data_IF_929186434370
#
_entry.id   IF_929186434370
#
_cell.length_a   1.000
_cell.length_b   1.000
_cell.length_c   1.000
_cell.angle_alpha   90.00
_cell.angle_beta   90.00
_cell.angle_gamma   90.00
#
_symmetry.space_group_name_H-M   'P 1'
#
loop_
_entity.id
_entity.type
_entity.pdbx_description
1 polymer ?
#
# COMPACT_ATOMS: atom_id res chain seq x y z
N UNK A 1 24.97 7.02 13.10
CA UNK A 1 23.58 7.13 12.87
C UNK A 1 23.03 8.09 14.27
N UNK A 2 23.23 9.51 13.91
CA UNK A 2 23.40 10.31 14.61
C UNK A 2 22.63 11.72 14.41
N UNK A 3 21.52 11.01 13.65
CA UNK A 3 20.36 12.10 13.10
C UNK A 3 19.71 12.64 14.51
N UNK A 4 19.87 13.90 14.48
CA UNK A 4 19.18 14.49 15.48
C UNK A 4 17.96 13.94 15.92
N UNK A 5 17.09 13.94 15.10
CA UNK A 5 15.15 13.31 14.86
C UNK A 5 15.26 12.44 15.22
N UNK A 6 16.22 11.13 15.43
CA UNK A 6 15.59 10.03 15.86
C UNK A 6 16.52 9.64 16.97
N UNK A 7 15.50 9.07 18.20
CA UNK A 7 15.99 8.80 19.33
C UNK A 7 15.68 7.06 19.20
N UNK A 8 17.02 6.35 19.59
CA UNK A 8 16.58 5.15 19.57
C UNK A 8 16.55 4.78 21.02
N UNK A 9 15.63 3.87 21.78
CA UNK A 9 15.85 3.24 23.07
C UNK A 9 15.54 1.89 22.99
N UNK A 10 16.20 0.50 23.55
CA UNK A 10 16.54 -0.41 24.20
C UNK A 10 15.58 -0.94 25.78
N UNK A 11 14.62 -1.72 25.32
CA UNK A 11 14.40 -2.25 27.17
C UNK A 11 14.17 -3.57 26.86
N UNK A 12 15.37 -3.98 27.81
CA UNK A 12 15.06 -5.83 28.29
C UNK A 12 14.28 -5.77 29.13
N UNK A 13 12.76 -6.78 28.53
CA UNK A 13 11.57 -6.35 29.54
C UNK A 13 12.10 -7.68 30.47
N UNK A 14 13.43 -8.63 30.70
CA UNK A 14 13.74 -9.35 31.88
C UNK A 14 14.59 -8.79 32.78
N UNK A 15 15.26 -7.20 32.32
CA UNK A 15 16.29 -6.70 33.18
C UNK A 15 15.97 -5.32 33.12
N UNK A 16 14.76 -4.93 32.72
CA UNK A 16 14.38 -3.29 32.95
C UNK A 16 12.91 -3.35 33.41
N UNK A 17 12.32 -4.40 34.39
CA UNK A 17 11.12 -4.00 34.76
C UNK A 17 10.33 -3.01 34.99
N UNK A 18 11.06 -2.04 35.46
CA UNK A 18 10.57 -0.59 35.45
C UNK A 18 10.30 0.21 34.60
N UNK A 19 11.05 -0.35 33.69
CA UNK A 19 10.75 0.47 32.32
C UNK A 19 9.76 0.43 31.53
N UNK A 20 10.09 -0.95 31.98
CA UNK A 20 8.49 -2.09 31.12
C UNK A 20 7.26 -1.56 31.10
N UNK A 21 7.08 -1.17 32.84
CA UNK A 21 5.96 -0.66 33.09
C UNK A 21 5.05 0.53 33.18
N UNK A 22 6.80 1.54 33.14
CA UNK A 22 6.27 2.91 32.61
C UNK A 22 6.05 3.00 30.83
N UNK A 23 6.25 2.01 30.10
CA UNK A 23 6.43 1.93 28.73
C UNK A 23 4.78 1.37 28.92
N UNK A 24 4.58 0.20 29.12
CA UNK A 24 3.09 0.00 29.21
C UNK A 24 2.17 0.87 29.55
N UNK A 25 2.33 1.36 30.51
CA UNK A 25 1.37 2.63 31.23
C UNK A 25 1.04 4.22 30.54
N UNK A 26 2.79 4.15 29.40
CA UNK A 26 2.74 5.16 28.50
C UNK A 26 2.37 4.87 27.20
N UNK A 27 2.00 3.58 26.65
CA UNK A 27 1.61 3.63 25.46
C UNK A 27 0.07 2.61 24.77
N UNK A 28 -0.09 2.61 26.58
CA UNK A 28 -1.48 1.27 27.18
C UNK A 28 -1.81 0.10 25.93
N UNK A 29 -0.69 -0.26 25.72
CA UNK A 29 0.00 -1.46 25.12
C UNK A 29 0.72 -2.82 25.88
N UNK A 30 0.19 -4.04 25.64
CA UNK A 30 1.06 -5.06 26.43
C UNK A 30 1.90 -5.83 25.39
N UNK A 31 2.81 -5.98 25.70
CA UNK A 31 4.24 -6.29 24.91
C UNK A 31 4.17 -7.98 25.09
N UNK A 32 3.55 -8.83 24.11
CA UNK A 32 3.91 -9.56 24.56
C UNK A 32 4.96 -10.73 23.98
N UNK A 33 5.72 -10.31 22.97
CA UNK A 33 6.74 -10.19 22.19
C UNK A 33 7.60 -9.55 21.91
N UNK A 34 8.84 -9.54 21.10
CA UNK A 34 10.05 -8.89 20.83
C UNK A 34 9.34 -7.99 19.96
N UNK A 35 9.17 -6.66 20.00
CA UNK A 35 8.38 -5.49 18.99
C UNK A 35 8.77 -4.07 18.70
N UNK A 36 9.36 -3.74 17.73
CA UNK A 36 9.70 -2.20 17.44
C UNK A 36 8.43 -1.53 17.77
N UNK A 37 8.39 -0.30 18.65
CA UNK A 37 7.49 1.09 18.78
C UNK A 37 8.09 1.65 17.94
N UNK A 38 7.02 2.79 17.40
CA UNK A 38 7.80 3.82 16.46
C UNK A 38 6.85 4.94 17.29
N UNK A 39 7.37 6.04 17.79
CA UNK A 39 6.54 7.26 18.07
C UNK A 39 6.85 7.98 17.61
N UNK A 40 5.89 9.33 16.98
CA UNK A 40 6.43 10.13 15.63
C UNK A 40 4.97 10.98 16.62
N UNK A 41 4.69 11.44 17.50
CA UNK A 41 3.54 12.21 18.27
C UNK A 41 4.23 13.56 18.15
N UNK A 42 6.12 13.89 18.48
CA UNK A 42 6.58 14.50 18.58
C UNK A 42 6.62 15.73 17.24
N UNK A 43 6.22 14.57 16.03
CA UNK A 43 6.47 15.50 14.66
C UNK A 43 5.40 16.55 14.30
N UNK A 44 4.12 16.61 15.17
CA UNK A 44 2.96 16.82 15.07
C UNK A 44 3.13 18.53 15.66
N UNK A 45 2.71 19.47 14.91
CA UNK A 45 2.67 20.60 14.91
C UNK A 45 0.88 20.50 16.01
N UNK A 46 1.10 20.83 16.86
CA UNK A 46 0.24 20.95 18.13
C UNK A 46 -1.31 21.63 17.69
N UNK A 47 -2.16 20.93 17.11
CA UNK A 47 -3.37 21.72 16.01
C UNK A 47 -4.36 21.99 17.35
N UNK A 48 -5.18 22.78 17.57
CA UNK A 48 -5.85 23.36 18.33
C UNK A 48 -7.03 22.60 18.84
N UNK A 49 -6.56 21.26 19.18
CA UNK A 49 -8.00 20.45 19.44
C UNK A 49 -8.17 20.29 20.80
N UNK A 50 -9.62 19.84 21.28
CA UNK A 50 -10.33 19.47 22.23
C UNK A 50 -9.11 18.25 23.35
N UNK A 51 -8.90 18.29 24.25
CA UNK A 51 -8.53 17.15 24.99
C UNK A 51 -8.55 15.41 24.38
N UNK A 52 -9.63 15.45 24.07
CA UNK A 52 -10.28 13.88 23.98
C UNK A 52 -9.83 14.05 22.70
N UNK A 53 -9.73 14.68 21.76
CA UNK A 53 -9.26 14.99 19.81
C UNK A 53 -7.95 14.58 20.19
N UNK A 54 -7.45 15.28 20.87
CA UNK A 54 -5.85 15.42 20.87
C UNK A 54 -5.48 14.28 21.33
N UNK A 55 -5.94 12.91 22.29
CA UNK A 55 -5.59 11.90 22.48
C UNK A 55 -5.95 10.93 21.50
N UNK A 56 -6.97 10.95 20.40
CA UNK A 56 -7.12 10.17 19.56
C UNK A 56 -6.44 10.15 18.43
N UNK A 57 -6.00 11.38 18.56
CA UNK A 57 -4.86 11.72 17.19
C UNK A 57 -3.31 11.55 17.44
N UNK A 58 -3.29 11.82 18.90
CA UNK A 58 -1.81 10.99 19.31
C UNK A 58 -1.45 9.64 19.17
N UNK A 59 -2.66 9.08 19.25
CA UNK A 59 -2.52 7.60 19.25
C UNK A 59 -2.18 7.25 17.60
N UNK A 60 -2.50 7.77 16.55
CA UNK A 60 -2.56 7.59 15.31
C UNK A 60 -1.22 7.52 14.64
N UNK A 61 -0.47 8.40 15.80
CA UNK A 61 1.32 8.62 15.15
C UNK A 61 2.22 7.41 15.86
N UNK A 62 1.46 6.31 16.60
CA UNK A 62 1.93 5.16 17.75
C UNK A 62 1.98 4.06 16.69
N UNK A 63 2.92 3.45 16.42
CA UNK A 63 3.40 1.81 15.28
C UNK A 63 3.95 0.85 16.06
N UNK A 64 3.77 -0.40 16.06
CA UNK A 64 4.03 -1.11 16.78
C UNK A 64 4.42 -2.39 15.70
N UNK A 65 5.63 -3.01 15.48
CA UNK A 65 6.02 -3.93 14.34
C UNK A 65 6.55 -5.66 15.29
N UNK A 66 6.19 -6.30 15.03
CA UNK A 66 6.49 -7.57 15.83
C UNK A 66 7.64 -8.20 14.89
N UNK A 67 9.17 -8.16 15.96
CA UNK A 67 10.27 -8.34 14.90
C UNK A 67 9.79 -9.57 14.13
N UNK A 68 8.96 -11.05 14.56
CA UNK A 68 8.65 -11.86 13.50
C UNK A 68 8.06 -11.64 11.84
N UNK A 69 7.69 -9.79 12.06
CA UNK A 69 7.22 -9.81 10.76
C UNK A 69 8.08 -8.98 9.90
N UNK A 70 9.29 -9.01 10.26
CA UNK A 70 10.72 -8.51 9.51
C UNK A 70 11.36 -9.47 8.79
N UNK A 71 11.29 -10.40 8.59
CA UNK A 71 11.67 -11.32 8.01
C UNK A 71 10.79 -12.45 7.76
N UNK A 72 10.75 -13.37 6.94
CA UNK A 72 10.24 -14.75 6.26
C UNK A 72 10.77 -15.96 6.56
N UNK A 73 10.14 -16.62 7.71
CA UNK A 73 10.94 -18.13 7.53
C UNK A 73 10.25 -19.12 7.30
N UNK A 74 11.03 -19.81 6.61
CA UNK A 74 10.50 -20.87 5.68
C UNK A 74 10.98 -22.47 6.27
N UNK A 75 10.67 -23.58 6.12
CA UNK A 75 10.73 -24.98 6.44
C UNK A 75 11.43 -26.05 5.56
N UNK A 76 12.94 -26.54 5.59
CA UNK A 76 13.28 -27.14 4.60
C UNK A 76 12.94 -28.47 4.85
N UNK A 77 13.36 -29.35 4.17
CA UNK A 77 12.91 -30.91 3.59
C UNK A 77 13.09 -31.75 5.09
N UNK A 78 13.53 -30.40 5.85
CA UNK A 78 14.69 -31.77 7.26
C UNK A 78 13.94 -31.16 8.50
N UNK A 79 12.37 -30.12 8.33
CA UNK A 79 11.33 -29.38 9.02
C UNK A 79 12.29 -29.00 10.32
N UNK A 80 13.54 -28.08 9.12
CA UNK A 80 14.18 -26.81 10.28
C UNK A 80 13.66 -25.41 9.93
N UNK A 81 13.60 -24.79 10.69
CA UNK A 81 12.92 -23.16 10.24
C UNK A 81 14.23 -22.67 10.12
N UNK A 82 14.20 -22.02 9.04
CA UNK A 82 15.42 -21.05 8.54
C UNK A 82 14.73 -19.46 7.81
N UNK A 83 15.29 -18.51 7.81
CA UNK A 83 15.07 -17.02 7.37
C UNK A 83 15.43 -16.84 6.25
N UNK A 84 14.59 -17.25 5.33
CA UNK A 84 14.17 -16.85 3.54
C UNK A 84 14.39 -15.53 2.99
N UNK A 85 13.93 -14.82 3.72
CA UNK A 85 14.26 -13.44 3.22
C UNK A 85 14.10 -12.46 4.78
N UNK A 86 14.69 -11.32 4.67
CA UNK A 86 14.63 -9.88 5.34
C UNK A 86 14.03 -8.84 4.08
N UNK A 87 13.11 -8.31 5.17
CA UNK A 87 12.17 -6.96 4.90
C UNK A 87 12.27 -5.87 5.78
N UNK A 88 13.15 -5.84 6.41
CA UNK A 88 13.13 -4.91 7.62
C UNK A 88 13.26 -3.44 7.20
N UNK A 89 14.30 -2.75 6.12
CA UNK A 89 14.30 -1.59 5.71
C UNK A 89 13.06 -1.59 4.99
N UNK A 90 12.05 -1.81 4.09
CA UNK A 90 10.98 -1.56 3.59
C UNK A 90 9.56 -1.61 4.99
N UNK A 91 9.43 -2.65 5.91
CA UNK A 91 8.63 -2.61 6.75
C UNK A 91 8.88 -1.44 7.41
N UNK A 92 10.03 -0.68 8.27
CA UNK A 92 10.67 -0.15 9.38
C UNK A 92 10.42 1.40 8.67
N UNK A 93 10.68 1.94 7.43
CA UNK A 93 10.40 2.59 6.33
C UNK A 93 8.47 2.90 6.40
N UNK A 94 7.96 2.13 6.05
CA UNK A 94 6.63 2.27 5.97
C UNK A 94 6.03 2.48 7.09
N UNK A 95 6.01 1.48 8.43
CA UNK A 95 6.26 2.07 9.40
C UNK A 95 6.43 3.27 10.07
N UNK A 96 7.24 3.85 10.08
CA UNK A 96 8.13 5.24 9.76
C UNK A 96 6.98 6.51 9.18
N UNK A 97 7.03 6.28 7.57
CA UNK A 97 6.26 6.80 7.08
C UNK A 97 4.60 6.88 7.79
N UNK A 98 4.33 5.95 8.31
CA UNK A 98 2.62 5.62 8.45
C UNK A 98 2.59 6.18 10.07
N UNK A 99 3.78 6.45 10.79
CA UNK A 99 3.44 6.46 12.39
C UNK A 99 3.59 8.95 11.71
N UNK A 100 4.53 9.30 11.35
CA UNK A 100 4.26 10.71 10.59
C UNK A 100 3.40 10.81 9.94
N UNK A 101 2.56 10.75 8.99
CA UNK A 101 1.20 10.63 8.49
C UNK A 101 0.20 10.65 9.15
N UNK A 102 0.26 9.59 10.35
CA UNK A 102 -0.46 9.18 11.14
C UNK A 102 -2.12 8.37 10.65
N UNK A 103 -2.96 8.69 9.58
CA UNK A 103 -3.96 8.59 8.66
C UNK A 103 -2.94 7.85 7.60
N UNK A 104 -3.82 6.34 7.66
CA UNK A 104 -3.56 5.44 5.97
C UNK A 104 -4.42 6.67 5.29
N UNK A 105 -3.89 6.67 3.27
CA UNK A 105 -4.24 7.27 2.53
C UNK A 105 -5.38 6.22 2.51
N UNK A 106 -7.01 7.16 1.42
CA UNK A 106 -7.64 5.69 1.31
C UNK A 106 -7.81 5.73 -0.02
N UNK A 107 -7.36 4.52 -0.92
CA UNK A 107 -7.94 4.17 -2.13
C UNK A 107 -8.90 3.09 -2.58
N UNK A 108 -9.68 3.37 -3.23
CA UNK A 108 -10.95 2.78 -3.16
C UNK A 108 -11.02 1.68 -4.47
N UNK A 109 -11.35 0.54 -4.33
CA UNK A 109 -10.65 -0.26 -5.40
C UNK A 109 -12.22 -0.53 -5.62
N UNK A 110 -12.29 -0.68 -7.08
CA UNK A 110 -13.90 -0.76 -7.83
C UNK A 110 -13.40 -2.74 -7.48
N UNK A 111 -14.54 -3.28 -7.36
CA UNK A 111 -14.82 -4.53 -7.01
C UNK A 111 -15.60 -5.04 -7.85
N UNK A 112 -16.90 -4.54 -8.20
CA UNK A 112 -17.77 -4.82 -8.95
C UNK A 112 -17.47 -5.57 -10.34
N UNK A 113 -16.38 -4.27 -11.45
CA UNK A 113 -15.89 -4.22 -12.38
C UNK A 113 -14.86 -5.48 -12.94
N UNK A 114 -13.55 -5.68 -11.44
CA UNK A 114 -13.15 -6.60 -11.67
C UNK A 114 -13.36 -8.55 -11.31
N UNK A 115 -12.49 -8.81 -11.77
CA UNK A 115 -12.36 -10.57 -11.93
C UNK A 115 -12.22 -11.02 -10.71
N UNK A 116 -11.84 -9.97 -10.03
CA UNK A 116 -11.49 -10.64 -8.27
C UNK A 116 -12.69 -11.45 -7.50
N UNK A 117 -12.80 -12.20 -7.30
CA UNK A 117 -14.36 -12.95 -6.68
C UNK A 117 -13.93 -12.93 -4.69
N UNK A 118 -14.13 -13.62 -4.10
CA UNK A 118 -13.37 -13.69 -2.52
C UNK A 118 -12.54 -14.70 -2.26
N UNK A 119 -12.32 -15.82 -3.71
CA UNK A 119 -11.32 -16.50 -3.45
C UNK A 119 -10.31 -15.73 -4.20
N UNK A 120 -10.28 -15.01 -5.26
CA UNK A 120 -9.09 -14.42 -5.04
C UNK A 120 -8.18 -13.37 -4.11
N UNK A 121 -9.30 -12.71 -3.14
CA UNK A 121 -8.63 -11.74 -2.32
C UNK A 121 -8.01 -12.53 -1.02
N UNK A 122 -8.20 -13.87 -1.47
CA UNK A 122 -7.26 -15.43 -0.52
C UNK A 122 -6.10 -15.27 -1.22
N UNK A 123 -5.67 -15.07 -2.36
CA UNK A 123 -4.40 -15.87 -3.11
C UNK A 123 -3.26 -15.13 -2.42
N UNK A 124 -2.15 -15.19 -2.63
CA UNK A 124 -0.84 -15.05 -1.81
C UNK A 124 -0.40 -13.48 -2.82
N UNK A 125 -0.71 -13.79 -4.30
CA UNK A 125 -0.17 -12.39 -4.98
C UNK A 125 -1.77 -11.02 -4.55
N UNK A 126 -2.90 -11.35 -4.17
CA UNK A 126 -3.72 -10.34 -3.33
C UNK A 126 -2.98 -9.52 -2.48
N UNK A 127 -2.59 -10.90 -1.35
CA UNK A 127 -2.14 -10.51 -0.05
C UNK A 127 -0.77 -9.77 0.00
N UNK A 128 0.27 -10.29 -1.58
CA UNK A 128 1.05 -9.40 -1.36
C UNK A 128 1.23 -7.98 -1.99
N UNK A 129 -0.07 -7.91 -2.86
CA UNK A 129 -0.47 -6.48 -3.28
C UNK A 129 -0.89 -5.59 -1.95
N UNK A 130 -1.49 -6.28 -0.92
CA UNK A 130 -2.32 -5.67 -0.04
C UNK A 130 -0.95 -4.81 0.94
N UNK A 131 -0.31 -5.89 1.10
CA UNK A 131 0.90 -5.66 2.33
C UNK A 131 1.71 -4.03 1.87
N UNK A 132 2.03 -4.10 -0.02
CA UNK A 132 2.92 -3.23 -0.20
C UNK A 132 1.77 -2.03 -0.37
N UNK A 133 0.70 -1.94 -0.51
CA UNK A 133 0.30 -0.83 0.08
C UNK A 133 0.21 -0.54 1.36
N UNK A 134 -0.68 -1.28 2.24
CA UNK A 134 -0.08 -0.88 3.65
C UNK A 134 1.24 -0.32 3.94
N UNK A 135 2.23 -0.88 3.55
CA UNK A 135 3.78 -0.49 3.81
C UNK A 135 4.06 0.82 2.83
N UNK A 136 3.07 1.30 2.31
CA UNK A 136 3.19 2.97 1.87
C UNK A 136 1.82 3.56 2.66
N UNK A 137 1.38 3.07 3.42
CA UNK A 137 0.30 3.93 4.41
C UNK A 137 -0.72 4.11 3.66
N UNK A 138 -1.04 3.09 2.44
CA UNK A 138 -2.07 3.22 1.96
C UNK A 138 -3.43 1.96 2.29
N UNK A 139 -4.77 2.19 2.43
CA UNK A 139 -5.78 1.41 2.79
C UNK A 139 -6.83 1.10 1.58
N UNK A 140 -6.82 -0.29 0.82
CA UNK A 140 -7.82 -0.40 -0.20
C UNK A 140 -8.63 -0.54 0.59
N UNK A 141 -10.18 0.15 0.02
CA UNK A 141 -10.66 0.06 0.82
C UNK A 141 -12.08 -0.85 -0.36
N UNK A 142 -13.28 -1.25 -0.57
CA UNK A 142 -14.15 -1.97 -1.76
C UNK A 142 -15.14 -0.58 -1.98
N UNK A 143 -15.39 -0.42 -3.07
CA UNK A 143 -16.62 -0.03 -4.09
C UNK A 143 -16.68 -0.74 -5.05
N UNK A 144 -18.08 -0.40 -5.08
CA UNK A 144 -19.21 -0.87 -5.58
C UNK A 144 -19.28 0.09 -6.91
N UNK A 145 -19.40 -0.03 -7.75
CA UNK A 145 -19.10 1.71 -8.81
C UNK A 145 -20.61 1.41 -9.15
N UNK A 146 -21.59 0.69 -9.59
CA UNK A 146 -22.89 0.03 -9.85
C UNK A 146 -23.31 0.86 -8.65
N UNK A 147 -23.97 0.65 -7.83
CA UNK A 147 -24.29 1.45 -6.83
C UNK A 147 -24.00 2.24 -6.59
N UNK A 148 -22.82 3.22 -6.72
CA UNK A 148 -22.47 4.46 -6.42
C UNK A 148 -22.61 4.91 -7.10
N UNK A 149 -23.73 6.78 -6.13
CA UNK A 149 -23.23 7.77 -7.65
C UNK A 149 -22.10 8.88 -7.14
N UNK A 150 -21.65 8.80 -6.36
CA UNK A 150 -19.92 9.43 -5.96
C UNK A 150 -19.39 8.55 -5.57
N UNK A 151 -18.01 9.03 -5.76
CA UNK A 151 -16.58 8.24 -4.98
C UNK A 151 -16.46 9.19 -3.85
N UNK A 152 -16.71 8.43 -2.65
CA UNK A 152 -16.04 9.64 -1.78
C UNK A 152 -15.47 10.18 -1.54
N UNK A 153 -15.85 11.41 -0.87
CA UNK A 153 -14.81 12.31 -0.88
C UNK A 153 -13.20 12.22 0.06
N UNK A 154 -13.63 11.40 0.90
CA UNK A 154 -11.98 11.16 1.41
C UNK A 154 -10.91 10.31 0.73
N UNK A 155 -11.56 10.24 -0.65
CA UNK A 155 -10.64 9.19 -1.67
C UNK A 155 -9.44 9.83 -2.11
N UNK A 156 -8.27 9.73 -1.55
CA UNK A 156 -7.26 9.80 -2.20
C UNK A 156 -6.47 8.88 -3.75
N UNK A 157 -7.35 7.90 -3.55
CA UNK A 157 -7.04 7.53 -5.01
C UNK A 157 -8.12 6.11 -5.49
N UNK A 158 -8.46 5.82 -6.88
CA UNK A 158 -9.30 4.94 -7.09
C UNK A 158 -8.34 4.17 -7.87
N UNK A 159 -8.42 2.67 -7.34
CA UNK A 159 -7.87 1.86 -8.13
C UNK A 159 -9.11 0.61 -9.01
N UNK A 160 -8.46 0.52 -10.42
CA UNK A 160 -9.47 -0.31 -10.83
C UNK A 160 -8.26 -1.18 -11.09
N UNK A 161 -8.62 -2.79 -10.61
CA UNK A 161 -7.67 -3.86 -11.36
C UNK A 161 -7.90 -4.75 -12.14
N UNK A 162 -7.89 -5.01 -13.55
CA UNK A 162 -8.17 -6.10 -14.40
C UNK A 162 -9.91 -6.35 -14.58
N UNK A 163 -10.03 -4.95 -15.13
CA UNK A 163 -11.75 -5.06 -15.33
C UNK A 163 -11.99 -5.88 -16.33
N UNK A 164 -13.02 -6.98 -15.83
CA UNK A 164 -13.49 -7.72 -16.87
C UNK A 164 -15.10 -7.36 -17.75
N UNK A 165 -15.76 -6.44 -16.88
CA UNK A 165 -17.11 -6.00 -17.20
C UNK A 165 -16.53 -4.22 -17.68
N UNK A 166 -17.36 -4.24 -18.50
CA UNK A 166 -17.15 -2.79 -19.22
C UNK A 166 -17.82 -1.57 -18.43
N UNK A 167 -17.77 -0.05 -18.51
CA UNK A 167 -18.33 0.61 -17.55
C UNK A 167 -19.84 1.26 -18.07
N UNK A 168 -20.86 1.12 -17.05
CA UNK A 168 -21.52 2.62 -18.23
C UNK A 168 -21.63 3.72 -18.17
N UNK A 169 -22.60 4.26 -18.81
CA UNK A 169 -22.34 5.78 -19.01
C UNK A 169 -22.26 6.38 -17.67
N UNK A 170 -23.29 6.25 -16.96
CA UNK A 170 -23.36 6.87 -15.06
C UNK A 170 -22.15 6.59 -14.71
N UNK A 171 -21.52 5.20 -14.59
CA UNK A 171 -20.18 5.04 -13.74
C UNK A 171 -18.82 5.62 -14.74
N UNK A 172 -18.71 5.84 -15.88
CA UNK A 172 -18.28 6.73 -16.47
C UNK A 172 -18.04 8.29 -15.53
N UNK A 173 -19.10 8.66 -15.49
CA UNK A 173 -19.71 10.15 -15.47
C UNK A 173 -19.00 10.03 -13.81
N UNK A 174 -19.63 9.17 -13.29
CA UNK A 174 -18.96 8.91 -11.42
C UNK A 174 -17.32 9.11 -11.51
N UNK A 175 -16.55 8.36 -12.48
CA UNK A 175 -15.15 8.35 -12.95
C UNK A 175 -14.53 10.03 -12.61
N UNK A 176 -15.19 10.53 -14.40
CA UNK A 176 -14.90 12.09 -14.43
C UNK A 176 -15.05 12.87 -13.19
N UNK A 177 -16.26 13.14 -12.88
CA UNK A 177 -16.58 13.65 -11.50
C UNK A 177 -14.90 13.66 -10.27
N UNK A 178 -14.74 12.45 -10.23
CA UNK A 178 -14.02 12.53 -9.19
C UNK A 178 -12.63 12.82 -10.32
N UNK A 179 -12.34 12.29 -10.78
CA UNK A 179 -11.05 13.02 -11.97
C UNK A 179 -10.78 14.00 -12.29
N UNK A 180 -11.88 15.14 -12.19
CA UNK A 180 -12.04 16.57 -11.97
C UNK A 180 -11.09 16.90 -10.92
N UNK A 181 -11.04 16.45 -9.67
CA UNK A 181 -10.90 16.74 -8.33
C UNK A 181 -9.62 17.22 -8.59
N UNK A 182 -8.74 18.08 -7.52
CA UNK A 182 -7.34 18.40 -7.66
C UNK A 182 -6.44 17.65 -7.42
N UNK A 183 -6.84 16.69 -6.51
CA UNK A 183 -5.96 15.23 -5.96
C UNK A 183 -6.26 14.65 -6.63
N UNK A 184 -7.48 14.02 -7.98
CA UNK A 184 -7.49 12.43 -7.94
C UNK A 184 -6.42 12.14 -8.24
N UNK A 185 -6.30 10.70 -8.34
CA UNK A 185 -5.13 9.45 -8.46
C UNK A 185 -6.03 8.40 -9.03
N UNK A 186 -5.93 7.90 -10.37
CA UNK A 186 -6.67 6.62 -10.64
C UNK A 186 -5.20 5.50 -11.26
N UNK A 187 -5.42 4.78 -10.72
CA UNK A 187 -4.79 3.31 -10.96
C UNK A 187 -5.44 2.04 -11.95
N UNK A 188 -4.96 2.27 -13.08
CA UNK A 188 -5.30 1.42 -13.74
C UNK A 188 -4.35 -0.52 -14.32
N UNK A 189 -4.76 -1.27 -13.77
CA UNK A 189 -4.29 -2.45 -14.73
C UNK A 189 -5.48 -2.84 -15.67
N UNK A 190 -5.03 -3.47 -16.84
CA UNK A 190 -5.95 -4.25 -18.03
C UNK A 190 -5.30 -5.70 -18.92
N UNK A 191 -6.65 -5.75 -18.17
CA UNK A 191 -5.97 -7.12 -19.25
C UNK A 191 -6.40 -6.69 -20.49
N UNK A 192 -5.33 -7.15 -21.36
CA UNK A 192 -5.74 -6.97 -23.02
C UNK A 192 -6.95 -8.04 -23.79
N UNK A 193 -7.08 -9.07 -23.32
CA UNK A 193 -8.24 -9.69 -23.74
C UNK A 193 -9.45 -9.21 -22.94
N UNK A 194 -9.55 -8.42 -22.46
CA UNK A 194 -11.09 -7.16 -22.01
C UNK A 194 -11.50 -6.73 -22.92
N UNK A 195 -12.93 -7.16 -23.11
CA UNK A 195 -13.55 -5.68 -24.23
C UNK A 195 -14.35 -4.50 -23.63
N UNK A 196 -13.29 -3.60 -23.11
CA UNK A 196 -13.72 -2.36 -22.32
C UNK A 196 -14.11 -1.31 -23.69
N UNK A 197 -14.94 -1.32 -24.39
CA UNK A 197 -14.90 -0.08 -25.38
C UNK A 197 -15.06 1.82 -24.36
N UNK A 198 -16.12 1.48 -23.45
CA UNK A 198 -16.13 2.42 -23.09
C UNK A 198 -15.28 3.29 -22.45
N UNK A 199 -14.48 1.98 -21.11
CA UNK A 199 -13.42 2.68 -20.42
C UNK A 199 -12.09 2.81 -21.14
N UNK A 200 -12.15 2.16 -22.11
CA UNK A 200 -10.88 2.57 -23.18
C UNK A 200 -11.13 4.16 -23.77
N UNK A 201 -12.35 4.03 -23.94
CA UNK A 201 -12.72 5.54 -24.22
C UNK A 201 -12.52 6.56 -23.53
N UNK A 202 -12.92 6.73 -22.37
CA UNK A 202 -12.83 7.29 -21.81
C UNK A 202 -10.79 7.36 -21.23
N UNK A 203 -10.12 6.64 -20.93
CA UNK A 203 -8.68 6.19 -21.35
C UNK A 203 -8.18 7.31 -21.99
N UNK A 204 -9.00 7.34 -23.39
CA UNK A 204 -8.30 7.42 -24.44
C UNK A 204 -8.56 9.24 -24.67
N UNK A 205 -9.60 10.30 -24.05
CA UNK A 205 -10.04 11.54 -23.64
C UNK A 205 -8.74 12.40 -23.07
N UNK A 206 -8.39 11.41 -21.93
CA UNK A 206 -7.01 11.61 -21.21
C UNK A 206 -5.83 11.52 -21.44
N UNK A 207 -6.28 11.22 -22.72
CA UNK A 207 -4.46 10.81 -23.58
C UNK A 207 -3.97 9.86 -23.49
N UNK A 208 -4.47 8.60 -22.75
CA UNK A 208 -3.92 7.07 -22.56
C UNK A 208 -4.67 5.92 -23.45
N UNK A 209 -3.71 5.77 -24.79
CA UNK A 209 -4.44 4.73 -25.87
C UNK A 209 -4.15 3.58 -25.33
N UNK A 210 -4.69 2.60 -24.61
CA UNK A 210 -4.44 1.02 -24.40
C UNK A 210 -4.41 0.06 -25.87
N UNK A 211 -3.71 -0.64 -25.85
CA UNK A 211 -3.48 -1.27 -26.97
C UNK A 211 -3.60 -2.94 -26.42
N UNK A 212 -4.40 -3.10 -27.63
CA UNK A 212 -5.05 -4.85 -27.62
C UNK A 212 -3.29 -5.60 -27.67
N UNK A 213 -2.55 -5.27 -27.29
CA UNK A 213 -1.53 -6.58 -27.69
C UNK A 213 -0.76 -6.64 -26.23
N UNK A 214 0.28 -7.34 -26.49
CA UNK A 214 1.40 -8.06 -25.09
C UNK A 214 2.52 -8.03 -25.34
N UNK A 215 3.28 -7.25 -24.80
CA UNK A 215 4.50 -6.93 -25.08
C UNK A 215 5.40 -8.46 -24.68
N UNK A 216 6.23 -9.34 -25.57
CA UNK A 216 6.44 -10.62 -25.56
C UNK A 216 8.11 -9.96 -25.88
N UNK A 217 9.06 -10.99 -25.04
CA UNK A 217 10.23 -10.69 -24.90
C UNK A 217 10.66 -12.55 -25.66
N UNK A 218 11.91 -12.79 -26.41
CA UNK A 218 12.22 -13.74 -26.78
C UNK A 218 13.72 -13.92 -26.43
N UNK A 219 13.91 -15.13 -25.18
CA UNK A 219 14.83 -15.62 -25.00
C UNK A 219 16.21 -15.87 -26.40
N UNK A 220 17.46 -15.84 -25.43
CA UNK A 220 18.54 -16.33 -26.75
C UNK A 220 18.12 -17.72 -27.18
N UNK A 221 17.87 -18.47 -27.11
CA UNK A 221 17.28 -19.79 -27.11
C UNK A 221 16.03 -19.93 -28.03
N UNK A 222 14.92 -18.52 -29.00
CA UNK A 222 14.22 -18.20 -29.20
C UNK A 222 13.00 -18.86 -28.80
N UNK A 223 13.16 -19.12 -27.24
CA UNK A 223 11.57 -19.25 -26.18
C UNK A 223 10.68 -17.94 -25.85
N UNK A 224 9.56 -17.70 -26.18
CA UNK A 224 8.45 -16.80 -26.20
C UNK A 224 8.62 -16.69 -24.12
N UNK A 225 8.88 -15.51 -23.71
CA UNK A 225 8.27 -15.39 -22.25
C UNK A 225 7.38 -14.24 -22.49
N UNK A 226 6.24 -14.45 -21.70
CA UNK A 226 5.45 -13.62 -21.70
C UNK A 226 5.40 -12.41 -20.06
N UNK A 227 6.79 -12.94 -19.61
CA UNK A 227 6.94 -12.06 -18.88
C UNK A 227 8.63 -10.87 -18.86
N UNK A 228 8.21 -9.45 -18.45
CA UNK A 228 8.71 -8.39 -18.88
C UNK A 228 8.90 -7.54 -17.90
N UNK A 229 10.85 -7.69 -17.61
CA UNK A 229 11.02 -6.56 -16.87
C UNK A 229 10.91 -5.18 -17.20
N UNK A 230 10.24 -4.41 -16.55
CA UNK A 230 10.60 -2.56 -16.91
C UNK A 230 11.66 -2.09 -16.31
N UNK A 231 12.50 -1.26 -16.86
CA UNK A 231 13.20 -0.32 -17.00
C UNK A 231 13.15 0.63 -16.66
N UNK A 232 13.05 1.96 -15.26
CA UNK A 232 13.04 3.43 -15.74
C UNK A 232 13.70 3.75 -15.88
N UNK A 233 14.12 4.36 -16.69
CA UNK A 233 15.24 5.15 -16.69
C UNK A 233 15.01 6.66 -16.13
N UNK A 234 16.33 7.21 -15.54
CA UNK A 234 16.18 8.68 -14.69
C UNK A 234 15.59 9.54 -15.84
N UNK A 235 14.94 9.66 -16.82
CA UNK A 235 14.19 10.86 -17.12
C UNK A 235 13.88 12.04 -16.57
N UNK A 236 13.92 13.09 -17.48
CA UNK A 236 13.36 14.00 -16.54
C UNK A 236 11.56 14.70 -15.87
N UNK A 237 10.95 13.26 -16.14
CA UNK A 237 9.88 12.79 -16.09
C UNK A 237 9.36 12.04 -14.72
N UNK A 238 10.82 11.18 -14.27
CA UNK A 238 10.16 9.87 -13.66
C UNK A 238 10.71 9.92 -12.56
N UNK A 239 9.55 10.17 -11.18
CA UNK A 239 10.01 10.29 -10.30
C UNK A 239 11.08 9.43 -10.06
N UNK A 240 12.16 9.25 -9.08
CA UNK A 240 13.72 8.36 -8.80
C UNK A 240 12.60 7.26 -7.71
N UNK A 241 11.59 7.86 -6.93
CA UNK A 241 11.03 6.67 -6.26
C UNK A 241 10.40 5.34 -6.70
N UNK A 242 9.94 5.20 -8.03
CA UNK A 242 9.25 4.65 -9.17
C UNK A 242 10.68 3.61 -9.58
N UNK A 243 11.83 3.91 -9.83
CA UNK A 243 12.22 3.22 -10.66
C UNK A 243 12.97 2.52 -9.23
N UNK A 244 13.03 2.74 -7.92
CA UNK A 244 13.61 1.84 -6.95
C UNK A 244 12.44 0.41 -6.68
N UNK A 245 11.45 0.93 -6.65
CA UNK A 245 10.56 -0.33 -6.02
C UNK A 245 10.03 -0.98 -7.15
N UNK A 246 10.27 -0.59 -8.24
CA UNK A 246 9.29 -1.88 -9.59
C UNK A 246 10.30 -2.92 -10.03
N UNK A 247 11.79 -2.21 -9.73
CA UNK A 247 12.75 -3.53 -10.37
C UNK A 247 13.25 -4.33 -9.43
N UNK A 248 12.65 -4.73 -8.34
CA UNK A 248 13.22 -6.14 -7.48
C UNK A 248 12.46 -7.31 -7.67
#
# INVERSE_FOLDING_TARGET
>A
LSDKNIQLEFIDPKLDLDRLQDFVTTYQRDITEETILIDARNTISTVESTPEDAKVELVKHIRTIPVKDLFIEEIDRFNRKFISSWSEEAMISSYLLSAVEGTPRRFYFIVDKARIDEKSKGTPAWKSFQSLLWGQNIQLLPLQISTTNKIPDDAEGVAIIGPSFDFDEREIETLQEYWDRPSAAIFVTLDPAAKLKKFKRFLRDYGISPQDNRVIRTDKLGKTLTSARAFFTDGPQVNSGLAHQSTQ
#
